data_IF_687962917993
#
_entry.id   IF_687962917993
#
_cell.length_a   1.000
_cell.length_b   1.000
_cell.length_c   1.000
_cell.angle_alpha   90.00
_cell.angle_beta   90.00
_cell.angle_gamma   90.00
#
_symmetry.space_group_name_H-M   'P 1'
#
loop_
_entity.id
_entity.type
_entity.pdbx_description
1 polymer ?
#
# COMPACT_ATOMS: atom_id res chain seq x y z
N UNK A 1 -50.00 -9.40 -22.52
CA UNK A 1 -50.15 -8.91 -21.52
C UNK A 1 -49.18 -8.11 -20.59
N UNK A 2 -48.99 -6.54 -20.49
CA UNK A 2 -48.01 -6.17 -19.79
C UNK A 2 -47.14 -5.58 -18.82
N UNK A 3 -46.00 -4.80 -18.71
CA UNK A 3 -45.74 -4.24 -17.52
C UNK A 3 -44.92 -4.70 -16.24
N UNK A 4 -43.90 -4.01 -16.10
CA UNK A 4 -43.36 -3.58 -14.42
C UNK A 4 -41.68 -5.10 -14.32
N UNK A 5 -40.69 -4.11 -14.31
CA UNK A 5 -39.68 -3.79 -13.61
C UNK A 5 -38.42 -3.18 -14.58
N UNK A 6 -38.75 -1.76 -14.54
CA UNK A 6 -37.34 -0.65 -15.09
C UNK A 6 -37.40 0.16 -13.99
N UNK A 7 -36.80 0.21 -12.70
CA UNK A 7 -36.99 0.95 -11.57
C UNK A 7 -35.79 0.93 -10.38
N UNK A 8 -34.47 -0.15 -11.34
CA UNK A 8 -33.23 -0.27 -10.25
C UNK A 8 -31.78 -0.02 -10.71
N UNK A 9 -31.93 0.94 -11.80
CA UNK A 9 -30.50 1.71 -12.58
C UNK A 9 -30.13 3.26 -12.13
N UNK A 10 -31.40 3.93 -12.43
CA UNK A 10 -30.92 5.21 -12.18
C UNK A 10 -30.49 5.96 -10.66
N UNK A 11 -30.56 5.17 -9.33
CA UNK A 11 -29.72 5.77 -8.16
C UNK A 11 -28.82 5.39 -7.93
N UNK A 12 -27.48 4.53 -8.61
CA UNK A 12 -26.14 4.01 -9.00
C UNK A 12 -25.43 5.12 -9.97
N UNK A 13 -26.13 6.18 -11.06
CA UNK A 13 -25.48 6.85 -11.59
C UNK A 13 -25.58 8.51 -10.94
N UNK A 14 -26.85 8.65 -10.07
CA UNK A 14 -26.64 9.79 -9.16
C UNK A 14 -25.76 9.80 -8.11
N UNK A 15 -25.29 8.80 -7.34
CA UNK A 15 -24.16 8.54 -6.18
C UNK A 15 -23.09 8.98 -7.03
N UNK A 16 -23.02 8.17 -7.86
CA UNK A 16 -21.30 8.59 -8.48
C UNK A 16 -20.99 9.94 -9.08
N UNK A 17 -22.11 11.00 -9.29
CA UNK A 17 -21.79 12.32 -9.69
C UNK A 17 -21.45 12.79 -8.17
N UNK A 18 -21.88 12.66 -7.52
CA UNK A 18 -21.70 13.35 -6.15
C UNK A 18 -20.16 13.67 -5.44
N UNK A 19 -19.51 12.00 -5.50
CA UNK A 19 -18.32 11.51 -5.01
C UNK A 19 -17.11 11.95 -6.18
N UNK A 20 -17.53 12.67 -6.82
CA UNK A 20 -16.57 13.78 -8.38
C UNK A 20 -16.67 14.86 -7.59
N UNK A 21 -18.20 15.44 -6.93
CA UNK A 21 -17.68 17.00 -6.55
C UNK A 21 -17.14 16.89 -5.31
N UNK A 22 -16.92 16.53 -4.17
CA UNK A 22 -16.40 16.07 -2.83
C UNK A 22 -14.63 16.16 -3.24
N UNK A 23 -14.09 15.16 -4.21
CA UNK A 23 -13.10 15.01 -4.09
C UNK A 23 -12.21 16.60 -4.94
N UNK A 24 -12.75 17.60 -5.33
CA UNK A 24 -12.80 18.50 -6.18
C UNK A 24 -12.43 19.68 -4.92
N UNK A 25 -12.73 19.44 -3.58
CA UNK A 25 -12.94 20.58 -2.80
C UNK A 25 -11.53 20.14 -1.76
N UNK A 26 -11.02 18.55 -1.88
CA UNK A 26 -10.14 18.15 -0.47
C UNK A 26 -8.44 19.16 -1.12
N UNK A 27 -8.20 19.57 -2.47
CA UNK A 27 -7.51 19.13 -3.51
C UNK A 27 -7.13 20.99 -3.15
N UNK A 28 -7.50 21.98 -2.92
CA UNK A 28 -8.13 23.68 -2.80
C UNK A 28 -7.58 23.72 -1.61
N UNK A 29 -7.29 23.05 -0.44
CA UNK A 29 -7.02 23.45 0.96
C UNK A 29 -5.61 22.93 1.26
N UNK A 30 -5.36 21.89 0.79
CA UNK A 30 -3.70 22.00 0.52
C UNK A 30 -2.89 22.69 0.32
N UNK A 31 -2.84 23.59 -0.56
CA UNK A 31 -2.29 24.45 -1.02
C UNK A 31 -1.80 25.95 0.03
N UNK A 32 -2.36 26.39 0.67
CA UNK A 32 -2.72 27.68 1.55
C UNK A 32 -1.69 27.50 2.97
N UNK A 33 -1.23 26.73 3.29
CA UNK A 33 -0.68 26.40 4.42
C UNK A 33 1.14 26.49 4.34
N UNK A 34 2.00 26.73 3.14
CA UNK A 34 3.30 26.95 3.24
C UNK A 34 3.48 28.43 2.44
N UNK A 35 3.29 29.88 3.42
CA UNK A 35 4.08 30.39 3.65
C UNK A 35 3.35 31.62 4.94
N UNK A 36 4.14 30.84 5.87
CA UNK A 36 4.43 32.17 7.10
C UNK A 36 5.54 31.52 7.88
N UNK A 37 6.65 32.13 8.06
CA UNK A 37 7.42 31.58 8.66
C UNK A 37 9.17 32.31 8.46
N UNK A 38 9.74 33.78 8.62
CA UNK A 38 10.67 34.12 8.29
C UNK A 38 10.57 34.77 9.93
N UNK A 39 12.25 34.46 10.53
CA UNK A 39 12.82 34.97 11.39
C UNK A 39 12.36 35.62 12.63
N UNK A 40 13.43 35.05 13.33
CA UNK A 40 14.22 36.29 14.69
C UNK A 40 14.77 35.33 15.57
N UNK A 41 16.45 35.09 15.34
CA UNK A 41 17.21 35.15 17.31
C UNK A 41 17.07 36.22 17.67
N UNK A 42 17.59 36.59 19.06
CA UNK A 42 18.71 36.75 18.99
C UNK A 42 19.68 35.54 20.55
N UNK A 43 20.68 36.01 19.93
CA UNK A 43 22.17 35.86 21.22
C UNK A 43 22.33 35.66 22.62
N UNK A 44 22.97 35.29 23.36
CA UNK A 44 23.77 35.06 24.19
C UNK A 44 24.47 36.48 25.22
N UNK A 45 24.28 36.81 26.34
CA UNK A 45 25.20 37.05 26.98
C UNK A 45 25.72 36.46 28.16
N UNK A 46 27.14 36.09 28.43
CA UNK A 46 27.69 36.61 29.90
C UNK A 46 27.58 36.77 30.82
N UNK A 47 27.51 36.61 31.99
CA UNK A 47 27.71 37.68 33.25
C UNK A 47 29.35 36.96 33.65
N UNK A 48 29.52 38.04 33.83
CA UNK A 48 30.89 38.40 34.32
C UNK A 48 31.12 39.16 35.18
N UNK A 49 31.04 39.34 36.84
CA UNK A 49 31.31 40.29 37.63
C UNK A 49 32.19 40.19 38.50
N UNK A 50 33.03 41.02 38.64
CA UNK A 50 34.20 41.43 39.19
C UNK A 50 34.31 41.54 40.38
N UNK A 51 35.05 41.36 41.17
CA UNK A 51 35.77 42.05 42.52
C UNK A 51 35.18 43.59 43.18
N UNK A 52 35.38 43.88 44.34
CA UNK A 52 35.82 44.55 44.45
C UNK A 52 35.79 44.22 46.23
N UNK A 53 36.98 44.65 47.39
CA UNK A 53 37.79 44.05 48.18
C UNK A 53 37.27 44.40 49.84
N UNK A 54 37.81 44.24 50.67
CA UNK A 54 38.28 44.80 52.52
C UNK A 54 36.96 44.86 53.42
N UNK A 55 37.31 44.69 54.43
CA UNK A 55 38.61 44.03 55.47
C UNK A 55 38.81 42.89 56.38
N UNK A 56 39.60 43.13 56.75
CA UNK A 56 40.07 41.69 57.63
C UNK A 56 39.07 41.66 58.84
N UNK A 57 38.91 40.04 59.34
CA UNK A 57 38.39 40.55 60.60
C UNK A 57 38.34 38.93 61.20
N UNK A 58 39.31 38.78 62.73
CA UNK A 58 39.74 38.28 63.72
C UNK A 58 39.21 36.66 63.94
N UNK A 59 40.50 35.91 63.50
CA UNK A 59 40.06 34.36 64.06
C UNK A 59 39.64 34.41 65.54
N UNK A 60 38.66 33.44 64.88
CA UNK A 60 37.02 33.30 66.49
C UNK A 60 37.28 31.35 65.91
N UNK A 61 37.27 31.12 67.23
CA UNK A 61 37.10 29.70 67.22
C UNK A 61 36.98 28.19 66.55
N UNK A 62 37.60 27.85 65.84
CA UNK A 62 37.12 26.78 64.90
C UNK A 62 35.82 25.81 65.20
N UNK A 63 34.82 26.49 64.52
CA UNK A 63 33.70 25.76 64.73
C UNK A 63 34.48 24.12 64.19
N UNK A 64 33.53 23.32 64.95
CA UNK A 64 33.89 21.65 64.52
C UNK A 64 33.40 21.52 63.25
N UNK A 65 34.62 20.99 62.10
CA UNK A 65 34.19 20.65 60.91
C UNK A 65 33.52 19.61 60.55
N UNK A 66 32.53 19.69 59.45
CA UNK A 66 31.75 18.47 59.14
C UNK A 66 32.83 17.26 59.17
N UNK A 67 32.45 16.04 59.35
CA UNK A 67 33.94 14.95 58.66
C UNK A 67 33.65 14.99 57.40
N UNK A 68 34.76 14.72 56.55
CA UNK A 68 34.80 14.60 55.61
C UNK A 68 34.07 13.12 54.73
N UNK A 69 32.79 13.33 53.71
CA UNK A 69 32.73 12.21 53.02
C UNK A 69 32.10 12.58 51.53
N UNK A 70 32.40 11.37 51.09
CA UNK A 70 32.21 11.20 49.79
C UNK A 70 31.26 10.77 49.26
N UNK A 71 30.14 11.18 48.39
CA UNK A 71 29.00 10.56 47.96
C UNK A 71 28.89 10.22 46.52
N UNK A 72 29.29 9.26 46.36
CA UNK A 72 28.98 8.18 44.37
C UNK A 72 27.86 8.25 44.23
N UNK A 73 27.10 8.55 42.80
CA UNK A 73 25.61 7.85 42.36
C UNK A 73 25.77 7.30 41.22
N UNK A 74 25.88 5.95 40.95
CA UNK A 74 25.64 5.29 39.64
C UNK A 74 24.42 4.79 39.74
N UNK A 75 23.60 5.13 38.33
CA UNK A 75 22.68 4.11 37.71
C UNK A 75 22.98 3.15 36.96
N UNK A 76 21.93 1.89 36.99
CA UNK A 76 21.67 0.71 36.43
C UNK A 76 21.88 1.04 34.64
N UNK A 77 21.43 1.82 34.12
CA UNK A 77 20.92 2.94 33.23
C UNK A 77 20.87 4.19 33.09
N UNK A 78 21.25 4.90 32.10
CA UNK A 78 21.07 6.32 32.26
C UNK A 78 20.14 6.92 31.34
N UNK A 79 18.83 6.04 31.07
CA UNK A 79 17.98 6.06 30.03
C UNK A 79 16.46 5.53 30.32
N UNK A 80 15.37 6.22 31.23
CA UNK A 80 14.41 5.04 31.27
C UNK A 80 12.56 5.57 30.51
N UNK A 81 12.22 4.87 30.08
CA UNK A 81 10.61 5.11 29.64
C UNK A 81 9.87 5.14 31.39
N UNK A 82 8.69 6.34 30.62
CA UNK A 82 7.94 6.34 31.47
C UNK A 82 6.78 5.25 32.31
N UNK A 83 6.83 5.24 33.82
CA UNK A 83 6.55 4.20 34.74
C UNK A 83 7.39 3.17 34.43
N UNK A 84 8.89 2.46 34.09
CA UNK A 84 9.49 2.27 34.13
C UNK A 84 10.79 2.53 35.52
N UNK A 85 11.17 1.38 36.13
CA UNK A 85 11.98 1.98 37.13
C UNK A 85 13.01 1.83 36.80
N UNK A 86 14.23 2.55 37.54
CA UNK A 86 15.49 2.51 37.21
C UNK A 86 16.34 2.44 38.60
N UNK A 87 17.42 1.52 39.12
CA UNK A 87 18.35 1.21 40.14
C UNK A 87 19.34 1.79 39.97
N UNK A 88 19.58 2.59 40.88
CA UNK A 88 20.90 3.54 41.43
C UNK A 88 21.40 3.26 43.11
N UNK A 89 22.70 2.81 42.60
CA UNK A 89 23.29 2.71 43.72
C UNK A 89 23.83 3.87 43.92
N UNK A 90 23.87 3.80 45.44
CA UNK A 90 24.22 5.02 46.51
C UNK A 90 25.49 4.45 47.35
N UNK A 91 27.17 4.84 46.79
CA UNK A 91 28.06 4.96 47.58
C UNK A 91 28.70 6.17 48.44
N UNK A 92 28.35 5.80 49.66
CA UNK A 92 29.36 6.50 50.78
C UNK A 92 30.18 6.29 51.10
N UNK A 93 31.37 7.19 51.28
CA UNK A 93 32.39 6.72 51.23
C UNK A 93 32.79 8.05 52.68
N UNK A 94 32.98 7.03 54.14
CA UNK A 94 33.86 7.82 54.52
C UNK A 94 35.52 8.30 54.77
N UNK A 95 35.69 9.65 55.11
CA UNK A 95 36.96 10.04 54.84
C UNK A 95 38.01 10.38 56.30
N UNK A 96 37.03 10.16 57.20
CA UNK A 96 37.02 10.93 58.30
C UNK A 96 37.32 9.66 59.61
N UNK A 97 38.05 10.19 60.38
CA UNK A 97 38.36 9.47 61.79
C UNK A 97 37.05 9.25 62.38
N UNK A 98 35.86 10.25 62.01
CA UNK A 98 34.32 10.08 62.95
C UNK A 98 33.73 8.81 62.49
N UNK A 99 33.00 8.24 62.88
CA UNK A 99 32.10 7.36 62.44
C UNK A 99 31.09 7.70 62.61
N UNK A 100 30.21 7.94 61.13
CA UNK A 100 29.04 8.34 60.31
C UNK A 100 27.89 7.33 61.10
N UNK A 101 26.17 7.86 61.54
CA UNK A 101 25.61 6.98 62.16
C UNK A 101 24.15 7.83 61.47
N UNK A 102 23.09 6.72 61.42
CA UNK A 102 22.37 7.41 60.78
C UNK A 102 22.13 7.40 59.52
N UNK A 103 22.42 6.93 58.80
CA UNK A 103 22.76 7.20 57.55
C UNK A 103 21.17 7.40 56.58
N UNK A 104 20.87 8.19 56.17
CA UNK A 104 19.53 8.28 55.28
C UNK A 104 19.67 8.56 53.63
N UNK A 105 19.24 8.56 53.17
CA UNK A 105 18.82 8.78 51.26
C UNK A 105 17.76 9.36 51.21
N UNK A 106 17.34 10.76 50.48
CA UNK A 106 16.68 11.15 50.27
C UNK A 106 16.65 11.67 49.01
N UNK A 107 15.60 11.32 48.14
CA UNK A 107 15.78 12.16 46.59
C UNK A 107 14.88 12.96 46.34
N UNK A 108 15.09 14.95 46.61
CA UNK A 108 14.02 15.93 46.43
C UNK A 108 14.12 15.96 44.89
N UNK A 109 13.60 15.13 43.68
CA UNK A 109 12.88 15.46 42.62
C UNK A 109 11.68 15.53 42.20
N UNK A 110 11.15 16.09 41.70
CA UNK A 110 10.14 16.72 40.75
C UNK A 110 9.55 15.86 39.89
N UNK A 111 10.67 15.18 38.73
CA UNK A 111 10.64 14.26 37.62
C UNK A 111 10.35 12.34 37.84
N UNK A 112 10.95 12.41 39.13
CA UNK A 112 11.67 11.21 39.96
C UNK A 112 11.16 10.83 41.57
N UNK A 113 10.15 9.80 41.44
CA UNK A 113 9.74 9.28 43.27
C UNK A 113 10.80 7.88 43.53
N UNK A 114 11.25 8.00 44.71
CA UNK A 114 11.70 6.81 45.21
C UNK A 114 10.56 5.78 45.22
N UNK A 115 10.46 4.58 45.00
CA UNK A 115 9.55 3.49 44.99
C UNK A 115 9.34 3.06 46.67
N UNK A 116 10.49 2.95 47.47
CA UNK A 116 10.79 2.53 48.71
C UNK A 116 11.47 3.32 49.23
N UNK A 117 11.14 3.50 50.51
CA UNK A 117 12.21 4.14 51.87
C UNK A 117 13.28 3.44 51.85
N UNK A 118 14.75 3.68 51.49
CA UNK A 118 16.12 3.21 51.51
C UNK A 118 16.15 3.24 52.71
N UNK A 119 16.68 2.21 53.94
CA UNK A 119 17.41 2.12 54.93
C UNK A 119 18.86 2.03 54.66
N UNK A 120 19.76 2.66 54.68
CA UNK A 120 21.05 2.15 54.99
C UNK A 120 21.69 1.44 56.22
N UNK A 121 22.69 0.37 55.63
CA UNK A 121 22.85 -0.73 56.83
C UNK A 121 23.75 0.28 57.64
N UNK A 122 23.87 -0.42 59.15
CA UNK A 122 24.42 0.23 60.12
C UNK A 122 25.55 0.81 60.32
N UNK A 123 25.92 1.91 60.98
CA UNK A 123 27.13 3.08 60.74
C UNK A 123 28.74 2.77 60.07
N UNK A 124 28.45 4.01 59.30
CA UNK A 124 29.83 4.10 58.70
C UNK A 124 31.24 4.01 59.04
N UNK A 125 32.02 3.02 59.68
CA UNK A 125 33.18 3.02 60.30
C UNK A 125 33.77 4.14 59.96
N UNK A 126 35.02 4.71 60.61
CA UNK A 126 36.43 5.55 60.34
C UNK A 126 36.73 5.02 58.90
N UNK A 127 37.19 5.98 58.01
CA UNK A 127 37.51 5.14 56.78
C UNK A 127 36.89 4.48 55.84
N UNK A 128 35.75 4.32 56.44
CA UNK A 128 34.60 2.80 55.55
C UNK A 128 34.19 3.28 54.62
N UNK A 129 33.37 2.48 54.04
CA UNK A 129 32.48 2.41 52.66
C UNK A 129 31.57 2.07 52.92
N UNK A 130 29.88 2.06 52.78
CA UNK A 130 29.15 1.67 52.64
C UNK A 130 28.30 2.15 51.70
N UNK A 131 27.52 0.82 50.89
CA UNK A 131 26.41 1.01 49.87
C UNK A 131 25.09 0.74 49.80
N UNK A 132 24.54 1.38 49.36
CA UNK A 132 22.60 1.21 49.26
C UNK A 132 22.04 1.16 47.62
N UNK A 133 21.10 0.40 47.56
CA UNK A 133 20.48 0.51 46.10
C UNK A 133 18.91 1.18 46.33
N UNK A 134 18.81 2.18 45.38
CA UNK A 134 17.77 2.90 45.24
C UNK A 134 17.22 2.43 43.90
N UNK A 135 15.40 2.53 44.04
CA UNK A 135 14.70 2.12 42.75
C UNK A 135 14.00 3.70 42.71
N UNK A 136 14.55 4.41 41.44
CA UNK A 136 13.57 5.21 41.44
C UNK A 136 12.45 5.27 40.06
N UNK A 137 11.25 6.07 40.12
CA UNK A 137 10.53 5.82 38.97
C UNK A 137 10.27 7.71 38.61
N UNK A 138 10.48 7.49 37.06
CA UNK A 138 9.63 8.75 36.43
C UNK A 138 8.46 8.94 36.94
N UNK A 139 7.93 10.51 37.01
CA UNK A 139 6.67 10.73 37.19
C UNK A 139 5.97 10.56 36.06
N UNK A 140 4.48 10.50 36.10
CA UNK A 140 3.77 10.40 34.95
C UNK A 140 3.70 11.60 34.00
N UNK A 141 4.08 13.15 35.10
CA UNK A 141 3.34 13.95 34.45
C UNK A 141 5.30 14.63 34.23
N UNK A 142 6.10 13.94 34.22
CA UNK A 142 7.83 14.46 34.01
C UNK A 142 8.12 14.58 32.46
N UNK A 143 9.07 16.08 32.19
CA UNK A 143 9.07 16.19 30.98
C UNK A 143 9.76 15.47 29.95
N UNK A 144 9.72 15.04 28.94
CA UNK A 144 10.83 14.38 28.41
C UNK A 144 12.01 15.01 28.23
N UNK A 145 13.46 14.21 28.28
CA UNK A 145 14.48 14.94 28.44
C UNK A 145 15.37 14.32 29.19
N UNK A 146 16.37 14.96 29.70
CA UNK A 146 17.62 15.10 30.22
C UNK A 146 16.97 15.67 31.64
N UNK A 147 17.26 15.13 32.78
CA UNK A 147 16.92 15.66 34.00
C UNK A 147 17.99 14.82 35.07
N UNK A 148 18.21 16.49 35.98
CA UNK A 148 19.59 16.07 37.00
C UNK A 148 18.80 15.95 38.55
N UNK A 149 19.06 14.39 38.61
CA UNK A 149 18.10 13.98 40.08
C UNK A 149 19.32 14.48 40.95
N UNK A 150 18.56 15.19 42.11
CA UNK A 150 20.03 15.32 43.44
C UNK A 150 19.77 14.06 44.30
N UNK A 151 20.35 13.24 44.68
CA UNK A 151 20.48 12.69 45.76
C UNK A 151 21.20 12.87 46.94
N UNK A 152 20.23 12.86 48.10
CA UNK A 152 20.58 13.78 49.57
C UNK A 152 21.24 12.57 50.68
N UNK A 153 22.23 12.58 50.96
CA UNK A 153 22.64 11.18 51.77
C UNK A 153 23.04 12.78 53.02
N UNK A 154 22.29 11.93 54.24
CA UNK A 154 22.14 13.21 55.68
C UNK A 154 22.61 11.56 56.87
N UNK A 155 23.58 12.21 57.51
CA UNK A 155 24.46 11.27 58.11
C UNK A 155 24.43 11.88 59.53
N UNK A 156 24.76 11.79 60.90
CA UNK A 156 24.78 11.99 62.43
C UNK A 156 26.64 11.88 62.57
N UNK A 157 27.19 12.53 63.55
CA UNK A 157 28.39 12.63 63.44
C UNK A 157 28.67 13.26 65.09
N UNK A 158 29.66 12.65 66.09
CA UNK A 158 29.66 12.69 67.39
C UNK A 158 30.45 14.49 67.31
N UNK A 159 30.29 15.41 67.62
CA UNK A 159 31.22 16.33 67.78
C UNK A 159 31.36 17.09 69.20
N UNK A 160 32.07 17.83 69.53
CA UNK A 160 32.27 18.25 70.99
C UNK A 160 31.68 18.64 71.80
N UNK A 161 29.96 19.13 71.26
CA UNK A 161 28.98 19.70 71.89
C UNK A 161 27.58 18.36 72.26
N UNK A 162 28.00 17.15 71.29
CA UNK A 162 27.32 16.04 71.07
C UNK A 162 26.78 15.83 69.50
N UNK A 163 25.56 14.58 69.22
CA UNK A 163 25.34 14.09 67.63
C UNK A 163 25.06 15.47 66.96
N UNK A 164 25.85 15.67 65.89
CA UNK A 164 25.51 16.35 65.05
C UNK A 164 24.89 16.26 63.48
N UNK A 165 24.65 16.76 62.81
CA UNK A 165 23.99 16.55 61.49
C UNK A 165 24.41 16.88 60.50
N UNK A 166 24.93 16.00 59.11
CA UNK A 166 25.19 16.97 58.24
C UNK A 166 24.94 16.11 56.75
N UNK A 167 24.88 16.65 55.90
CA UNK A 167 24.51 16.44 54.71
C UNK A 167 25.15 16.37 53.53
N UNK A 168 25.49 15.50 52.59
CA UNK A 168 26.09 15.31 51.37
C UNK A 168 25.65 14.94 50.53
N UNK A 169 25.51 16.00 48.70
CA UNK A 169 24.78 15.87 48.05
C UNK A 169 25.72 15.30 46.68
N UNK A 170 24.78 14.11 45.82
CA UNK A 170 25.18 14.26 44.69
C UNK A 170 24.39 14.34 43.47
N UNK A 171 24.98 14.27 42.27
CA UNK A 171 23.66 14.35 41.57
C UNK A 171 23.78 13.50 40.17
N UNK A 172 22.95 13.26 39.68
CA UNK A 172 22.83 11.92 38.50
C UNK A 172 21.80 12.57 37.41
N UNK A 173 22.40 12.54 36.04
CA UNK A 173 21.78 12.83 34.71
C UNK A 173 20.79 11.35 34.55
N UNK A 174 19.59 11.41 34.43
CA UNK A 174 18.86 10.82 34.17
C UNK A 174 17.92 10.80 32.99
N UNK A 175 17.52 10.42 31.98
CA UNK A 175 16.89 10.29 30.73
C UNK A 175 15.85 9.88 30.58
N UNK A 176 14.66 10.57 30.61
CA UNK A 176 13.07 9.95 30.46
C UNK A 176 12.73 10.30 28.86
N UNK A 177 13.11 8.91 28.40
CA UNK A 177 13.12 8.39 26.84
C UNK A 177 11.13 8.52 26.30
N UNK A 178 11.01 9.27 25.27
CA UNK A 178 9.56 8.46 24.56
C UNK A 178 9.46 7.15 24.38
N UNK A 179 8.54 6.27 24.24
CA UNK A 179 8.22 4.91 23.88
C UNK A 179 7.91 5.76 22.35
N UNK A 180 8.05 4.86 21.42
CA UNK A 180 8.38 5.06 19.92
C UNK A 180 7.44 5.25 19.49
N UNK A 181 6.04 5.08 20.22
CA UNK A 181 4.85 5.26 19.42
C UNK A 181 4.34 6.31 20.13
N UNK A 182 4.80 7.11 21.14
CA UNK A 182 4.62 8.60 21.28
C UNK A 182 5.58 9.48 20.67
N UNK A 183 6.52 8.93 20.62
CA UNK A 183 7.49 10.01 19.61
C UNK A 183 6.78 10.81 18.20
N UNK A 184 6.01 9.05 17.73
CA UNK A 184 5.47 9.96 16.47
C UNK A 184 4.49 10.17 16.40
N UNK A 185 3.64 10.47 17.72
CA UNK A 185 2.08 11.33 17.81
C UNK A 185 2.79 12.76 18.19
N UNK A 186 3.91 12.96 18.94
CA UNK A 186 4.57 14.34 19.25
C UNK A 186 5.50 15.15 17.93
N UNK A 187 5.88 14.68 17.22
CA UNK A 187 6.69 15.66 16.25
C UNK A 187 5.68 16.12 15.17
N UNK A 188 5.53 17.71 15.39
CA UNK A 188 4.97 18.33 14.43
C UNK A 188 5.74 18.40 12.66
N UNK A 189 5.58 17.37 12.40
CA UNK A 189 5.81 16.90 10.96
C UNK A 189 5.96 15.75 10.68
N UNK A 190 5.30 15.08 10.24
CA UNK A 190 4.35 14.43 9.52
C UNK A 190 5.29 13.37 8.07
N UNK A 191 6.58 12.89 8.80
CA UNK A 191 7.53 12.25 8.06
C UNK A 191 7.38 10.95 8.37
N UNK A 192 7.34 10.16 9.60
CA UNK A 192 6.52 9.14 10.06
C UNK A 192 5.54 8.75 10.15
N UNK A 193 4.75 8.95 9.92
CA UNK A 193 3.19 9.21 9.38
C UNK A 193 3.27 8.57 7.73
N UNK A 194 3.84 9.50 7.30
CA UNK A 194 3.89 9.37 5.63
C UNK A 194 4.82 8.45 5.04
N UNK A 195 5.92 7.81 6.22
CA UNK A 195 6.71 6.13 6.09
C UNK A 195 5.57 5.40 6.40
N UNK A 196 4.63 5.38 7.23
CA UNK A 196 3.43 4.03 7.55
C UNK A 196 2.61 4.56 6.28
N UNK A 197 2.09 5.35 5.73
CA UNK A 197 1.23 5.38 4.45
C UNK A 197 1.84 4.27 3.26
N UNK A 198 3.57 4.58 3.57
CA UNK A 198 3.91 4.48 1.98
C UNK A 198 4.45 2.89 2.31
N UNK A 199 4.53 2.48 3.61
CA UNK A 199 5.13 1.05 3.91
C UNK A 199 4.20 -0.41 3.09
N UNK A 200 3.09 0.17 3.14
CA UNK A 200 1.84 -0.39 2.48
C UNK A 200 1.52 -0.73 0.48
N UNK A 201 1.99 0.98 0.92
CA UNK A 201 2.10 1.70 -1.00
C UNK A 201 3.31 0.80 -1.69
N UNK A 202 4.58 0.34 -1.30
CA UNK A 202 5.42 -0.11 -1.53
C UNK A 202 5.09 -2.01 -2.20
N UNK A 203 4.89 -2.32 -1.48
CA UNK A 203 4.61 -3.37 -1.69
C UNK A 203 3.31 -3.94 -2.66
N UNK A 204 2.46 -3.41 -2.52
CA UNK A 204 1.20 -3.20 -3.74
C UNK A 204 1.63 -2.80 -5.10
N UNK A 205 2.73 -1.77 -5.29
CA UNK A 205 3.17 -0.84 -6.38
C UNK A 205 3.98 -2.64 -7.09
N UNK A 206 4.97 -2.73 -6.34
CA UNK A 206 5.73 -3.70 -6.52
C UNK A 206 4.96 -5.34 -7.01
N UNK A 207 3.94 -5.50 -6.42
CA UNK A 207 3.04 -6.75 -6.89
C UNK A 207 2.68 -6.14 -7.92
N UNK A 208 1.60 -5.25 -7.83
CA UNK A 208 1.21 -4.71 -9.40
C UNK A 208 2.11 -4.87 -10.64
N UNK A 209 3.58 -4.13 -10.60
CA UNK A 209 4.48 -3.82 -12.06
C UNK A 209 4.80 -5.37 -11.65
N UNK A 210 4.98 -6.28 -11.00
CA UNK A 210 5.56 -7.56 -11.32
C UNK A 210 4.68 -8.20 -12.34
N UNK A 211 3.39 -8.37 -11.49
CA UNK A 211 2.27 -9.41 -12.07
C UNK A 211 2.03 -8.32 -13.47
N UNK A 212 1.89 -7.20 -13.73
CA UNK A 212 1.80 -6.95 -15.00
C UNK A 212 2.75 -6.93 -16.47
N UNK A 213 3.79 -6.85 -15.58
CA UNK A 213 4.94 -7.25 -16.53
C UNK A 213 5.19 -9.01 -16.61
N UNK A 214 4.84 -9.70 -16.01
CA UNK A 214 4.22 -11.07 -16.47
C UNK A 214 3.31 -11.29 -17.18
N UNK A 215 2.41 -10.78 -16.74
CA UNK A 215 1.30 -10.45 -18.14
C UNK A 215 1.93 -10.22 -19.74
N UNK A 216 2.94 -9.06 -19.56
CA UNK A 216 3.35 -8.84 -20.98
C UNK A 216 4.34 -9.49 -21.74
N UNK A 217 4.60 -10.55 -20.89
CA UNK A 217 5.78 -11.37 -21.37
C UNK A 217 7.44 -10.78 -20.78
N UNK A 218 7.06 -9.24 -20.26
CA UNK A 218 8.34 -8.37 -20.06
C UNK A 218 9.46 -9.20 -19.18
N UNK A 219 10.45 -9.07 -19.34
CA UNK A 219 11.83 -9.54 -18.27
C UNK A 219 11.30 -8.65 -16.91
N UNK A 220 11.49 -9.58 -15.54
CA UNK A 220 11.57 -8.43 -14.41
C UNK A 220 12.79 -7.75 -14.18
N UNK A 221 12.14 -5.99 -14.33
CA UNK A 221 13.50 -5.08 -13.98
C UNK A 221 12.96 -4.56 -12.79
N UNK A 222 13.53 -3.69 -12.29
CA UNK A 222 13.22 -3.05 -11.16
C UNK A 222 12.01 -1.78 -11.56
N UNK A 223 11.28 -1.25 -10.96
CA UNK A 223 10.32 -0.49 -11.34
C UNK A 223 10.40 0.58 -11.47
N UNK A 224 10.11 1.00 -12.70
CA UNK A 224 10.18 2.75 -12.79
C UNK A 224 8.52 3.19 -12.60
N UNK A 225 8.76 4.03 -11.60
CA UNK A 225 7.67 4.90 -10.93
C UNK A 225 7.37 5.69 -11.98
N UNK A 226 6.82 5.27 -13.14
CA UNK A 226 5.51 5.63 -13.84
C UNK A 226 4.44 5.98 -13.43
N UNK A 227 3.96 7.55 -14.14
CA UNK A 227 2.38 7.95 -14.01
C UNK A 227 1.35 7.02 -13.96
N UNK A 228 1.87 6.23 -14.91
CA UNK A 228 0.58 5.65 -15.60
C UNK A 228 0.39 4.28 -14.00
N UNK A 229 1.50 3.90 -13.54
CA UNK A 229 1.48 2.71 -12.21
C UNK A 229 1.07 3.36 -10.89
N UNK A 230 1.66 4.68 -10.97
CA UNK A 230 1.41 5.33 -9.58
C UNK A 230 0.04 5.23 -9.05
N UNK A 231 -1.15 6.23 -10.27
CA UNK A 231 -2.52 6.74 -9.76
C UNK A 231 -2.94 5.57 -9.54
N UNK A 232 -3.35 4.64 -10.25
CA UNK A 232 -4.09 3.13 -9.74
C UNK A 232 -3.36 2.31 -8.18
N UNK A 233 -2.31 2.60 -8.63
CA UNK A 233 -1.34 2.08 -6.57
C UNK A 233 -1.76 2.62 -5.52
N UNK A 234 -2.14 4.54 -6.12
CA UNK A 234 -2.08 5.16 -5.06
C UNK A 234 -3.29 5.13 -4.58
N UNK A 235 -4.68 5.21 -5.63
CA UNK A 235 -5.76 4.92 -5.63
C UNK A 235 -6.26 3.60 -4.48
N UNK A 236 -5.74 2.65 -4.60
CA UNK A 236 -6.02 0.85 -4.16
C UNK A 236 -5.31 1.12 -2.52
N UNK A 237 -4.48 1.91 -2.89
CA UNK A 237 -3.13 2.82 -1.31
C UNK A 237 -4.97 3.47 -0.14
N UNK A 238 -5.10 4.30 -1.00
CA UNK A 238 -6.11 4.94 -0.33
C UNK A 238 -7.27 4.31 0.20
N UNK A 239 -8.05 3.88 -0.63
CA UNK A 239 -8.79 2.39 -0.14
C UNK A 239 -8.54 1.59 0.63
N UNK A 240 -7.46 1.19 0.99
CA UNK A 240 -6.67 -0.18 1.55
C UNK A 240 -6.60 0.96 2.85
N UNK A 241 -6.23 2.30 3.15
CA UNK A 241 -5.95 3.13 4.12
C UNK A 241 -7.10 3.28 4.66
N UNK A 242 -8.37 3.67 4.00
CA UNK A 242 -9.73 4.16 4.11
C UNK A 242 -10.47 2.65 5.02
N UNK A 243 -9.94 1.70 4.28
CA UNK A 243 -10.92 -0.04 4.98
C UNK A 243 -9.85 -0.55 5.86
N UNK A 244 -8.69 0.18 6.39
CA UNK A 244 -7.58 -0.58 7.46
C UNK A 244 -8.20 0.57 8.68
N UNK A 245 -8.60 1.89 8.21
CA UNK A 245 -8.91 3.23 9.98
C UNK A 245 -10.28 2.50 9.86
N UNK A 246 -11.08 2.04 8.82
CA UNK A 246 -12.29 1.55 9.17
C UNK A 246 -12.06 0.04 10.13
N UNK A 247 -11.29 -0.41 9.91
CA UNK A 247 -11.49 -1.70 10.38
C UNK A 247 -10.33 -1.45 12.18
N UNK A 248 -9.93 -0.33 12.05
CA UNK A 248 -8.49 -0.05 13.21
C UNK A 248 -10.29 0.54 14.25
N UNK A 249 -11.15 0.99 13.92
CA UNK A 249 -12.46 1.97 14.42
C UNK A 249 -13.06 0.50 15.71
N UNK A 250 -12.83 -0.70 15.17
CA UNK A 250 -12.94 -1.96 15.60
C UNK A 250 -11.99 -2.43 17.05
N UNK A 251 -11.64 -1.34 17.49
CA UNK A 251 -10.36 -2.23 18.97
C UNK A 251 -8.83 -2.58 18.58
N UNK A 252 -8.61 -2.82 16.69
CA UNK A 252 -7.17 -2.99 16.45
C UNK A 252 -5.94 -2.07 17.20
N UNK A 253 -5.71 -1.92 18.37
CA UNK A 253 -4.84 -1.73 18.80
C UNK A 253 -3.66 -2.11 17.96
N UNK A 254 -3.26 -1.51 16.56
CA UNK A 254 -2.03 -2.11 15.80
C UNK A 254 -0.33 -2.04 16.63
N UNK A 255 0.05 -2.47 17.30
CA UNK A 255 1.18 -2.60 17.35
C UNK A 255 1.85 -3.14 16.68
N UNK A 256 2.63 -1.98 15.64
CA UNK A 256 3.48 -2.58 14.80
C UNK A 256 4.75 -3.09 15.44
N UNK A 257 4.78 -3.21 16.17
CA UNK A 257 6.17 -4.21 17.20
C UNK A 257 5.63 -5.47 16.85
N UNK A 258 4.70 -6.16 16.91
CA UNK A 258 4.08 -7.27 16.39
C UNK A 258 4.72 -7.41 15.27
N UNK A 259 5.49 -8.65 14.88
CA UNK A 259 6.40 -8.57 13.44
C UNK A 259 5.15 -9.62 12.66
N UNK A 260 4.76 -10.18 13.12
CA UNK A 260 3.35 -11.15 13.01
C UNK A 260 2.50 -10.61 12.08
N UNK A 261 1.78 -9.48 12.49
CA UNK A 261 0.95 -8.56 12.22
C UNK A 261 1.52 -7.26 11.12
N UNK A 262 2.83 -6.91 11.42
CA UNK A 262 3.29 -6.42 9.99
C UNK A 262 3.43 -7.22 8.52
N UNK A 263 3.68 -8.51 9.13
CA UNK A 263 4.22 -8.99 7.72
C UNK A 263 2.79 -9.32 7.25
N UNK A 264 1.39 -9.47 7.88
CA UNK A 264 0.43 -9.93 7.24
C UNK A 264 -0.23 -8.55 6.73
N UNK A 265 0.20 -7.19 7.44
CA UNK A 265 -0.20 -5.98 6.24
C UNK A 265 0.61 -5.91 5.04
N UNK A 266 1.73 -6.16 5.17
CA UNK A 266 2.88 -6.25 4.13
C UNK A 266 2.20 -6.98 2.98
N UNK A 267 1.90 -8.54 3.67
CA UNK A 267 0.97 -9.43 2.31
C UNK A 267 -0.28 -9.05 1.99
N UNK A 268 -1.22 -8.14 2.81
CA UNK A 268 -1.99 -8.01 2.30
C UNK A 268 -2.38 -7.29 1.24
N UNK A 269 -1.74 -6.17 1.25
CA UNK A 269 -0.74 -5.00 0.49
C UNK A 269 -0.73 -5.10 -0.20
N UNK A 270 0.31 -6.59 -0.77
CA UNK A 270 1.08 -7.03 -1.57
C UNK A 270 -0.25 -7.48 -2.44
N UNK A 271 -1.37 -8.27 -2.07
CA UNK A 271 -2.35 -9.14 -2.80
C UNK A 271 -2.99 -8.23 -3.30
N UNK A 272 -3.21 -7.14 -3.05
CA UNK A 272 -4.36 -5.57 -3.12
C UNK A 272 -3.58 -5.41 -4.56
N UNK A 273 -2.08 -5.26 -4.20
CA UNK A 273 -1.53 -4.85 -5.70
C UNK A 273 -1.24 -5.77 -6.61
N UNK A 274 -1.89 -6.83 -6.26
CA UNK A 274 -1.80 -7.67 -7.20
C UNK A 274 -2.99 -8.08 -8.41
N UNK A 275 -3.97 -7.79 -7.47
CA UNK A 275 -5.79 -8.45 -7.40
C UNK A 275 -5.90 -7.43 -8.68
N UNK A 276 -5.67 -6.46 -9.35
CA UNK A 276 -6.44 -5.56 -10.16
C UNK A 276 -5.62 -6.08 -11.68
N UNK A 277 -4.25 -6.14 -11.70
CA UNK A 277 -3.25 -6.71 -12.82
C UNK A 277 -3.77 -8.10 -13.19
N UNK A 278 -4.37 -9.41 -12.14
CA UNK A 278 -4.47 -10.16 -12.06
C UNK A 278 -5.86 -10.58 -12.34
N UNK A 279 -7.25 -9.45 -12.62
CA UNK A 279 -8.21 -9.70 -12.66
C UNK A 279 -8.25 -9.33 -13.99
N UNK A 280 -7.29 -8.39 -14.47
CA UNK A 280 -7.57 -7.91 -15.90
C UNK A 280 -6.99 -9.13 -17.28
N UNK A 281 -5.83 -10.07 -16.50
CA UNK A 281 -5.00 -11.06 -17.11
C UNK A 281 -6.54 -12.10 -17.21
N UNK A 282 -7.03 -12.48 -15.68
CA UNK A 282 -8.18 -13.54 -16.57
C UNK A 282 -9.30 -13.10 -17.11
N UNK A 283 -9.60 -11.45 -16.97
CA UNK A 283 -10.12 -11.54 -18.18
C UNK A 283 -10.40 -11.77 -19.41
N UNK A 284 -8.96 -11.26 -19.97
CA UNK A 284 -8.25 -11.39 -21.50
C UNK A 284 -7.87 -12.71 -21.88
N UNK A 285 -8.00 -13.36 -20.30
CA UNK A 285 -7.70 -15.25 -20.50
C UNK A 285 -9.30 -15.35 -21.05
N UNK A 286 -10.09 -15.63 -20.02
CA UNK A 286 -11.23 -15.80 -20.47
C UNK A 286 -12.13 -15.53 -22.25
N UNK A 287 -11.43 -13.63 -22.17
CA UNK A 287 -11.80 -13.43 -23.63
C UNK A 287 -11.14 -14.27 -24.69
N UNK A 288 -9.73 -14.60 -24.49
CA UNK A 288 -9.20 -15.06 -25.67
C UNK A 288 -9.88 -16.64 -25.45
N UNK A 289 -10.06 -17.38 -24.82
CA UNK A 289 -10.44 -18.51 -24.42
C UNK A 289 -11.81 -18.76 -25.42
N UNK A 290 -12.84 -17.84 -25.01
CA UNK A 290 -14.11 -18.21 -25.38
C UNK A 290 -14.40 -17.33 -27.00
N UNK A 291 -13.22 -16.21 -27.36
CA UNK A 291 -13.47 -15.63 -28.85
C UNK A 291 -12.42 -15.99 -29.69
N UNK A 292 -11.22 -16.41 -29.39
CA UNK A 292 -10.01 -16.19 -30.07
C UNK A 292 -10.33 -17.26 -31.13
N UNK A 293 -10.19 -17.18 -32.51
CA UNK A 293 -10.36 -18.08 -33.27
C UNK A 293 -8.90 -19.46 -33.58
N UNK A 294 -9.76 -20.35 -34.13
CA UNK A 294 -8.78 -21.50 -34.25
C UNK A 294 -8.99 -22.16 -35.72
N UNK A 295 -7.61 -22.69 -36.11
CA UNK A 295 -8.09 -23.22 -37.56
C UNK A 295 -9.10 -24.40 -37.42
N UNK A 296 -9.53 -25.25 -36.33
CA UNK A 296 -10.21 -25.85 -36.44
C UNK A 296 -11.94 -25.67 -35.77
N UNK A 297 -12.00 -24.40 -35.55
CA UNK A 297 -13.37 -24.03 -35.73
C UNK A 297 -14.53 -24.53 -36.50
N UNK A 298 -15.32 -24.86 -36.01
CA UNK A 298 -16.59 -25.36 -37.11
C UNK A 298 -16.88 -24.16 -37.48
N UNK A 299 -17.70 -23.98 -38.67
CA UNK A 299 -18.75 -22.88 -39.08
C UNK A 299 -19.32 -22.44 -38.45
N UNK A 300 -19.90 -22.77 -37.58
CA UNK A 300 -20.70 -22.35 -36.44
C UNK A 300 -20.40 -21.72 -35.50
N UNK A 301 -18.99 -22.11 -34.87
CA UNK A 301 -18.46 -21.35 -33.95
C UNK A 301 -17.73 -20.61 -35.07
N UNK A 302 -16.95 -20.38 -35.94
CA UNK A 302 -16.58 -19.40 -36.80
C UNK A 302 -17.58 -18.22 -36.96
N UNK A 303 -18.88 -18.44 -37.53
CA UNK A 303 -20.13 -17.56 -37.29
C UNK A 303 -20.03 -16.56 -36.18
N UNK A 304 -20.42 -17.85 -35.45
CA UNK A 304 -20.57 -16.88 -33.79
C UNK A 304 -19.73 -15.62 -33.46
N UNK A 305 -18.03 -16.22 -33.25
CA UNK A 305 -16.96 -15.69 -33.00
C UNK A 305 -16.80 -14.50 -34.02
N UNK A 306 -17.53 -14.32 -35.15
CA UNK A 306 -16.91 -13.27 -36.02
C UNK A 306 -18.38 -12.38 -35.85
N UNK A 307 -19.29 -12.64 -35.90
CA UNK A 307 -20.47 -11.68 -35.91
C UNK A 307 -20.91 -11.43 -34.37
N UNK A 308 -20.44 -12.16 -33.08
CA UNK A 308 -20.86 -11.72 -32.16
C UNK A 308 -19.82 -11.23 -30.76
N UNK A 309 -18.22 -11.26 -31.78
CA UNK A 309 -16.96 -11.56 -30.99
C UNK A 309 -16.80 -9.63 -30.44
N UNK A 310 -16.62 -9.56 -29.07
CA UNK A 310 -16.29 -8.21 -28.95
C UNK A 310 -14.96 -7.15 -29.91
N UNK A 311 -14.50 -8.24 -31.15
CA UNK A 311 -13.46 -7.27 -32.02
C UNK A 311 -14.69 -7.63 -33.32
N UNK A 312 -15.78 -7.60 -33.30
CA UNK A 312 -16.24 -7.78 -34.39
C UNK A 312 -16.51 -6.76 -35.10
N UNK A 313 -16.14 -6.27 -36.61
CA UNK A 313 -16.11 -5.10 -37.22
C UNK A 313 -17.48 -5.26 -37.79
N UNK A 314 -18.18 -3.35 -37.67
CA UNK A 314 -19.09 -3.19 -37.92
C UNK A 314 -19.39 -3.68 -40.04
N UNK A 315 -18.16 -3.53 -40.79
CA UNK A 315 -17.66 -3.73 -41.93
C UNK A 315 -16.81 -4.92 -42.25
N UNK A 316 -17.58 -5.86 -42.79
CA UNK A 316 -16.17 -7.03 -43.29
C UNK A 316 -15.67 -6.71 -44.88
N UNK A 317 -14.78 -6.82 -44.71
CA UNK A 317 -13.60 -6.33 -45.79
C UNK A 317 -13.10 -7.95 -46.92
N UNK A 318 -13.07 -7.72 -47.42
CA UNK A 318 -12.02 -8.80 -48.54
C UNK A 318 -10.57 -8.14 -48.64
N UNK A 319 -9.56 -8.97 -48.42
CA UNK A 319 -8.08 -8.34 -48.40
C UNK A 319 -7.63 -9.11 -48.92
N UNK A 320 -6.81 -8.59 -49.86
CA UNK A 320 -5.65 -9.52 -50.83
C UNK A 320 -4.38 -8.88 -50.18
N UNK A 321 -3.39 -9.60 -49.69
CA UNK A 321 -1.95 -9.24 -49.22
C UNK A 321 -1.21 -10.40 -49.57
N UNK A 322 0.36 -10.00 -48.86
CA UNK A 322 1.49 -10.92 -49.23
C UNK A 322 2.22 -11.17 -47.95
N UNK A 323 2.97 -12.67 -47.84
CA UNK A 323 3.93 -12.56 -46.66
C UNK A 323 5.33 -13.34 -47.36
N UNK A 324 6.09 -12.74 -47.26
CA UNK A 324 7.33 -13.12 -47.96
C UNK A 324 6.75 -13.05 -49.29
N UNK A 325 6.64 -14.37 -50.11
CA UNK A 325 6.66 -14.72 -51.69
C UNK A 325 5.19 -15.32 -51.60
N UNK A 326 4.15 -15.91 -50.90
CA UNK A 326 2.83 -16.44 -50.57
C UNK A 326 1.75 -15.01 -50.36
N UNK A 327 0.70 -15.25 -51.33
CA UNK A 327 -0.18 -14.46 -51.61
C UNK A 327 -1.16 -14.80 -50.51
N UNK A 328 -1.94 -14.04 -50.28
CA UNK A 328 -3.09 -14.33 -49.08
C UNK A 328 -4.82 -13.17 -49.60
N UNK A 329 -5.53 -14.49 -49.37
CA UNK A 329 -6.66 -13.40 -49.52
C UNK A 329 -8.16 -14.34 -48.86
N UNK A 330 -8.56 -13.49 -47.95
CA UNK A 330 -9.78 -13.09 -46.82
C UNK A 330 -10.14 -12.62 -46.48
N UNK A 331 -11.82 -12.72 -46.01
CA UNK A 331 -11.82 -11.60 -45.14
C UNK A 331 -11.13 -11.29 -43.85
N UNK A 332 -10.97 -10.23 -43.51
CA UNK A 332 -9.74 -9.66 -42.18
C UNK A 332 -11.11 -9.07 -41.25
N UNK A 333 -10.40 -10.17 -40.49
CA UNK A 333 -10.80 -10.55 -38.88
C UNK A 333 -9.39 -10.40 -37.84
N UNK A 334 -10.03 -9.89 -36.61
CA UNK A 334 -9.11 -9.43 -35.30
C UNK A 334 -9.36 -10.49 -34.08
N UNK A 335 -8.62 -10.97 -33.93
CA UNK A 335 -8.04 -11.83 -32.70
C UNK A 335 -8.93 -11.02 -31.41
N UNK A 336 -9.00 -11.05 -30.43
CA UNK A 336 -8.78 -10.59 -28.77
C UNK A 336 -7.52 -9.74 -28.48
N UNK A 337 -6.57 -9.96 -29.20
CA UNK A 337 -5.26 -9.46 -28.94
C UNK A 337 -4.86 -8.28 -30.00
N UNK A 338 -5.91 -8.42 -30.96
CA UNK A 338 -5.60 -7.38 -32.09
C UNK A 338 -4.78 -8.06 -33.04
N UNK A 339 -4.18 -9.00 -32.72
CA UNK A 339 -3.76 -9.80 -34.42
C UNK A 339 -4.19 -10.11 -35.54
N UNK A 340 -3.97 -9.96 -36.57
CA UNK A 340 -4.87 -10.25 -38.09
C UNK A 340 -5.41 -11.23 -38.31
N UNK A 341 -5.98 -11.91 -38.66
CA UNK A 341 -7.05 -13.22 -39.09
C UNK A 341 -7.24 -13.32 -40.38
N UNK A 342 -7.21 -14.17 -41.07
CA UNK A 342 -8.54 -13.86 -42.67
C UNK A 342 -9.69 -15.11 -42.28
N UNK A 343 -10.44 -15.03 -42.23
CA UNK A 343 -11.79 -15.57 -42.57
C UNK A 343 -12.09 -15.96 -43.79
N UNK A 344 -13.42 -16.48 -44.14
CA UNK A 344 -13.57 -17.44 -44.81
C UNK A 344 -15.52 -16.56 -45.58
N UNK A 345 -15.89 -16.52 -46.13
CA UNK A 345 -17.12 -15.99 -46.31
C UNK A 345 -18.25 -17.15 -46.25
N UNK A 346 -19.55 -16.65 -45.91
CA UNK A 346 -20.64 -18.43 -45.44
C UNK A 346 -21.64 -17.15 -46.58
N UNK A 347 -22.27 -18.87 -47.36
CA UNK A 347 -23.21 -18.63 -47.63
C UNK A 347 -24.61 -19.68 -46.47
N UNK A 348 -25.36 -19.00 -46.19
CA UNK A 348 -26.81 -19.19 -45.56
C UNK A 348 -27.94 -20.47 -46.46
N UNK A 349 -27.94 -21.37 -46.14
CA UNK A 349 -29.01 -22.10 -46.65
C UNK A 349 -30.04 -22.60 -45.66
N UNK A 350 -31.47 -22.92 -46.32
CA UNK A 350 -32.10 -24.11 -45.43
C UNK A 350 -31.45 -25.23 -45.14
N UNK A 351 -31.73 -25.59 -43.78
CA UNK A 351 -31.90 -26.67 -43.54
C UNK A 351 -31.88 -28.19 -43.91
N UNK A 352 -31.14 -28.82 -44.35
CA UNK A 352 -31.25 -30.37 -45.06
C UNK A 352 -32.14 -31.01 -44.23
N UNK A 353 -33.52 -31.39 -43.90
CA UNK A 353 -33.54 -32.42 -42.73
C UNK A 353 -33.68 -33.59 -43.13
N UNK A 354 -33.63 -34.69 -42.45
CA UNK A 354 -33.54 -36.40 -43.11
C UNK A 354 -34.64 -36.76 -43.94
N UNK A 355 -34.20 -36.33 -45.10
CA UNK A 355 -35.54 -36.51 -45.86
C UNK A 355 -35.12 -35.38 -47.11
N UNK A 356 -34.53 -34.64 -47.34
CA UNK A 356 -34.18 -33.79 -48.34
C UNK A 356 -35.17 -32.65 -49.38
N UNK A 357 -36.24 -33.10 -48.88
CA UNK A 357 -36.92 -31.31 -48.86
C UNK A 357 -36.70 -30.24 -48.34
N UNK A 358 -36.11 -29.41 -48.67
CA UNK A 358 -36.15 -27.94 -48.58
C UNK A 358 -37.28 -27.13 -48.24
N UNK A 359 -37.54 -26.65 -46.71
CA UNK A 359 -38.84 -26.30 -46.73
C UNK A 359 -38.53 -24.72 -47.33
N UNK A 360 -38.54 -24.51 -48.47
CA UNK A 360 -38.43 -23.02 -48.92
C UNK A 360 -39.49 -22.35 -48.85
N UNK A 361 -40.66 -22.48 -47.98
CA UNK A 361 -41.49 -21.59 -47.71
C UNK A 361 -41.37 -20.99 -45.95
N UNK A 362 -40.00 -21.65 -45.29
CA UNK A 362 -40.01 -21.21 -44.17
C UNK A 362 -38.47 -20.58 -44.18
N UNK A 363 -37.71 -20.97 -45.23
CA UNK A 363 -36.33 -20.16 -46.08
C UNK A 363 -36.91 -18.77 -45.65
N UNK A 364 -37.68 -18.98 -46.97
CA UNK A 364 -38.06 -17.48 -47.42
C UNK A 364 -38.34 -16.53 -46.17
N UNK A 365 -39.53 -16.98 -45.24
CA UNK A 365 -39.93 -16.17 -44.04
C UNK A 365 -39.04 -15.57 -43.37
N UNK A 366 -37.52 -17.14 -43.15
CA UNK A 366 -36.64 -16.79 -42.13
C UNK A 366 -35.31 -15.79 -43.06
N UNK A 367 -35.26 -15.83 -44.33
CA UNK A 367 -34.35 -14.82 -44.82
C UNK A 367 -34.89 -13.47 -44.98
N UNK A 368 -36.20 -13.04 -44.68
CA UNK A 368 -36.72 -12.18 -44.57
C UNK A 368 -36.39 -11.32 -42.81
N UNK A 369 -36.38 -12.50 -42.21
CA UNK A 369 -36.04 -11.55 -40.38
C UNK A 369 -34.87 -11.69 -40.25
N UNK A 370 -33.95 -12.22 -41.22
CA UNK A 370 -32.73 -12.30 -41.01
C UNK A 370 -31.48 -11.47 -41.31
N UNK A 371 -32.01 -11.13 -43.05
CA UNK A 371 -31.40 -10.33 -44.00
C UNK A 371 -32.57 -8.98 -44.04
N UNK A 372 -31.77 -7.91 -44.55
CA UNK A 372 -32.73 -6.96 -45.63
C UNK A 372 -32.06 -7.23 -47.43
N UNK A 373 -32.28 -7.56 -48.09
CA UNK A 373 -31.87 -7.49 -49.39
C UNK A 373 -30.52 -8.60 -49.30
N UNK A 374 -29.69 -8.07 -49.02
CA UNK A 374 -28.26 -8.72 -48.74
C UNK A 374 -27.84 -8.55 -47.75
N UNK A 375 -28.13 -7.27 -47.07
CA UNK A 375 -27.20 -6.82 -45.27
C UNK A 375 -28.10 -7.79 -43.91
N UNK A 376 -27.19 -8.29 -43.62
CA UNK A 376 -27.62 -9.29 -41.78
C UNK A 376 -28.01 -8.01 -41.13
N UNK A 377 -29.35 -8.07 -40.94
CA UNK A 377 -30.18 -7.12 -40.03
C UNK A 377 -30.26 -8.13 -38.25
N UNK A 378 -30.38 -9.20 -38.19
CA UNK A 378 -29.83 -9.58 -37.14
C UNK A 378 -28.58 -10.94 -36.85
N UNK A 379 -27.74 -10.40 -36.47
CA UNK A 379 -26.91 -11.40 -35.92
C UNK A 379 -26.83 -12.01 -35.28
N UNK A 380 -27.72 -11.92 -33.97
CA UNK A 380 -27.66 -12.92 -33.26
C UNK A 380 -29.02 -13.93 -33.52
N UNK A 381 -29.92 -13.83 -33.98
CA UNK A 381 -31.16 -14.48 -34.77
C UNK A 381 -30.19 -15.53 -35.98
N UNK A 382 -29.66 -15.14 -36.77
CA UNK A 382 -28.63 -16.22 -37.58
C UNK A 382 -27.90 -17.25 -36.88
N UNK A 383 -27.31 -16.56 -35.89
CA UNK A 383 -26.24 -17.41 -35.20
C UNK A 383 -27.01 -18.50 -33.90
N UNK A 384 -28.12 -17.80 -33.60
CA UNK A 384 -29.13 -19.09 -32.66
C UNK A 384 -29.77 -20.48 -33.81
N UNK A 385 -30.15 -19.41 -35.12
CA UNK A 385 -30.65 -20.79 -35.74
C UNK A 385 -29.60 -21.43 -36.25
N UNK A 386 -28.79 -21.01 -36.70
CA UNK A 386 -27.72 -22.21 -37.13
C UNK A 386 -27.16 -23.13 -36.18
N UNK A 387 -27.10 -22.49 -35.06
CA UNK A 387 -26.80 -23.56 -33.72
C UNK A 387 -27.99 -24.31 -33.23
N UNK A 388 -29.30 -24.05 -33.58
CA UNK A 388 -30.48 -25.12 -33.60
C UNK A 388 -30.49 -25.99 -34.76
N UNK A 389 -29.33 -25.85 -35.83
CA UNK A 389 -29.83 -26.49 -37.08
C UNK A 389 -30.84 -26.34 -37.50
N UNK A 390 -31.58 -24.92 -37.77
CA UNK A 390 -32.79 -24.52 -38.92
C UNK A 390 -31.85 -23.73 -39.82
N UNK A 391 -30.90 -23.47 -40.17
CA UNK A 391 -30.44 -23.19 -40.88
C UNK A 391 -28.33 -23.86 -41.28
N UNK A 392 -28.29 -24.15 -42.22
CA UNK A 392 -27.04 -24.68 -42.62
C UNK A 392 -26.28 -23.43 -42.93
N UNK A 393 -24.97 -24.08 -43.35
CA UNK A 393 -23.76 -22.68 -43.41
C UNK A 393 -22.87 -24.08 -44.66
N UNK A 394 -22.60 -23.00 -45.20
CA UNK A 394 -21.85 -23.32 -46.62
C UNK A 394 -20.84 -22.48 -47.01
N UNK A 395 -19.64 -22.48 -47.56
CA UNK A 395 -18.48 -21.88 -48.06
C UNK A 395 -18.78 -21.05 -49.48
N UNK A 396 -18.79 -19.77 -49.29
CA UNK A 396 -19.28 -19.26 -50.45
C UNK A 396 -17.69 -18.40 -51.43
N UNK A 397 -16.86 -18.18 -50.24
CA UNK A 397 -15.57 -17.91 -51.14
C UNK A 397 -14.39 -18.06 -50.06
N UNK A 398 -13.78 -19.56 -49.99
CA UNK A 398 -12.43 -20.04 -49.27
C UNK A 398 -11.78 -18.84 -49.03
N UNK A 399 -10.43 -18.83 -48.20
CA UNK A 399 -9.54 -18.49 -48.00
C UNK A 399 -8.34 -18.98 -48.77
N UNK A 400 -7.91 -17.97 -49.46
CA UNK A 400 -6.75 -18.40 -51.29
C UNK A 400 -5.40 -18.05 -50.36
N UNK A 401 -4.28 -19.30 -50.55
CA UNK A 401 -2.81 -18.86 -49.96
C UNK A 401 -2.24 -19.64 -51.35
N UNK A 402 -1.25 -18.84 -51.61
CA UNK A 402 -0.50 -19.18 -53.00
C UNK A 402 -1.35 -19.62 -54.23
N UNK A 403 -2.68 -19.19 -54.42
CA UNK A 403 -3.74 -19.16 -55.40
C UNK A 403 -4.64 -20.71 -54.90
N UNK A 404 -4.03 -21.56 -53.94
CA UNK A 404 -5.04 -22.61 -53.74
C UNK A 404 -6.12 -22.08 -52.37
N UNK A 405 -7.23 -22.44 -52.72
CA UNK A 405 -8.31 -22.39 -51.10
C UNK A 405 -7.82 -23.62 -50.56
N UNK A 406 -7.99 -22.91 -49.24
CA UNK A 406 -7.53 -23.67 -47.52
C UNK A 406 -9.04 -24.49 -47.07
N UNK A 407 -9.35 -25.25 -46.90
CA UNK A 407 -10.59 -26.29 -46.20
C UNK A 407 -11.07 -25.56 -45.21
N UNK A 408 -9.89 -24.59 -44.17
CA UNK A 408 -10.52 -24.32 -42.85
C UNK A 408 -11.11 -22.86 -43.21
N UNK A 409 -11.97 -22.42 -41.80
CA UNK A 409 -12.91 -21.57 -42.06
C UNK A 409 -12.11 -19.99 -41.59
N UNK A 410 -10.69 -20.54 -40.98
CA UNK A 410 -9.57 -19.16 -40.76
C UNK A 410 -8.85 -19.72 -40.49
N UNK A 411 -7.55 -19.06 -41.49
CA UNK A 411 -6.66 -18.82 -40.70
C UNK A 411 -6.05 -17.82 -39.79
N UNK A 412 -5.01 -18.74 -38.69
CA UNK A 412 -4.74 -17.79 -38.05
C UNK A 412 -2.95 -18.04 -37.72
N UNK A 413 -2.74 -18.74 -38.45
CA UNK A 413 -1.24 -18.68 -39.09
C UNK A 413 0.03 -18.36 -40.20
N UNK A 414 0.67 -17.83 -40.14
CA UNK A 414 1.44 -17.42 -41.35
C UNK A 414 0.82 -16.09 -41.85
N UNK A 415 0.18 -15.40 -40.93
CA UNK A 415 -0.43 -13.83 -41.36
C UNK A 415 0.67 -12.77 -40.39
N UNK A 416 1.55 -13.53 -40.01
CA UNK A 416 2.59 -12.06 -38.97
C UNK A 416 3.53 -11.68 -40.35
N UNK A 417 2.79 -10.02 -40.36
CA UNK A 417 3.51 -9.04 -41.77
C UNK A 417 2.62 -9.30 -42.47
N UNK A 418 1.74 -9.51 -42.84
CA UNK A 418 0.61 -9.26 -44.14
C UNK A 418 0.43 -7.99 -44.80
N UNK A 419 1.47 -7.73 -45.76
CA UNK A 419 1.10 -6.78 -46.30
C UNK A 419 -0.09 -6.53 -47.24
N UNK A 420 -1.08 -5.86 -46.87
CA UNK A 420 -2.02 -5.57 -47.61
C UNK A 420 -1.82 -4.73 -48.69
N UNK A 421 -2.55 -5.29 -50.03
CA UNK A 421 -2.26 -4.88 -51.37
C UNK A 421 -3.10 -3.45 -51.79
N UNK A 422 -2.33 -2.41 -52.01
CA UNK A 422 -2.98 -1.35 -51.68
C UNK A 422 -4.15 -1.23 -52.69
N UNK A 423 -5.56 -0.59 -52.45
CA UNK A 423 -6.73 -0.91 -53.63
C UNK A 423 -7.11 -1.95 -54.23
N UNK A 424 -6.79 -2.84 -52.88
CA UNK A 424 -7.45 -4.44 -53.30
C UNK A 424 -8.38 -5.01 -52.03
N UNK A 425 -9.02 -3.70 -50.88
CA UNK A 425 -9.79 -3.64 -50.19
C UNK A 425 -11.43 -3.65 -50.84
N UNK A 426 -12.01 -5.07 -50.53
CA UNK A 426 -13.71 -4.82 -51.32
C UNK A 426 -14.46 -4.95 -49.91
N UNK A 427 -15.39 -4.59 -50.12
CA UNK A 427 -16.42 -4.63 -49.24
C UNK A 427 -17.08 -5.60 -49.28
N UNK A 428 -17.36 -7.09 -48.39
CA UNK A 428 -18.05 -8.09 -48.71
C UNK A 428 -18.76 -8.27 -47.62
N UNK A 429 -20.20 -8.63 -47.74
CA UNK A 429 -20.92 -9.13 -46.50
C UNK A 429 -19.98 -10.66 -46.16
N UNK A 430 -20.05 -10.89 -44.80
CA UNK A 430 -19.09 -11.99 -44.43
C UNK A 430 -19.96 -13.47 -44.45
N UNK A 431 -21.69 -13.27 -44.65
CA UNK A 431 -22.77 -13.83 -44.78
C UNK A 431 -23.72 -13.44 -46.01
N UNK A 432 -24.19 -14.46 -46.99
CA UNK A 432 -25.33 -14.30 -47.82
C UNK A 432 -26.12 -15.29 -47.94
N UNK A 433 -27.56 -15.40 -48.07
CA UNK A 433 -28.88 -16.03 -48.11
C UNK A 433 -27.97 -16.63 -49.75
N UNK A 434 -28.92 -17.87 -49.63
CA UNK A 434 -28.92 -18.59 -50.85
C UNK A 434 -30.06 -17.92 -51.41
N UNK A 435 -29.85 -17.75 -52.61
CA UNK A 435 -31.05 -17.27 -53.49
C UNK A 435 -31.63 -17.73 -54.35
#
# INVERSE_FOLDING_TARGET
>A
MFFQNQSAVLPIVRRARLIVRSLGLATAVALAIVSSARAQSPAAQATTTAKTPTPAAQATPTAPQAPTVALEVVPDRDAVERQQTVAVVVIVTNKSDASLTGVTVSVPSAAFKPAVAVTFPADVSPFGTAHATITLQPEAQAAFGAHKVAVVAEYSWAGPAGARRSAQTATVSLQIKRRFEEETKGLPGGTAAFLYLLLPVVPAFLAFDVVDRLRKGETLRMPTFSTEHIVPAFLLSLLFSIGFMTAASFNVELAYSDPGLFLRVLALSAALGAGVPCVRWLYAVVVRWRWAFTNDDTPAEYLRKALLGPRAPSDYVWIEGTVGSETWEGVRLRQPDDTLVLGVRLQATAATGAGGTVREDVWTTLTTEIFEQTALKDRRLLVKLVKTGAVGLRFQQKIIRGGQPIDGAVAVDGLAGLKETSGKSTPKPLVEPVR
#
